data_IF_794184203952
#
_entry.id   IF_794184203952
#
_cell.length_a   1.000
_cell.length_b   1.000
_cell.length_c   1.000
_cell.angle_alpha   90.00
_cell.angle_beta   90.00
_cell.angle_gamma   90.00
#
_symmetry.space_group_name_H-M   'P 1'
#
loop_
_entity.id
_entity.type
_entity.pdbx_description
1 polymer ?
#
# COMPACT_ATOMS: atom_id res chain seq x y z
N UNK A 1 9.01 2.74 1.13
CA UNK A 1 7.92 3.71 -0.54
C UNK A 1 7.41 2.51 -1.49
N UNK A 2 6.10 2.62 -1.65
CA UNK A 2 6.04 1.12 -2.41
C UNK A 2 6.62 0.54 -3.42
N UNK A 3 7.50 1.23 -4.32
CA UNK A 3 7.97 0.74 -5.46
C UNK A 3 9.44 0.15 -4.61
N UNK A 4 9.79 0.67 -3.44
CA UNK A 4 10.81 -0.56 -3.58
C UNK A 4 10.11 -1.21 -2.26
N UNK A 5 9.19 -1.66 -1.69
CA UNK A 5 8.68 -2.29 -1.14
C UNK A 5 8.88 -4.38 -1.42
N UNK A 6 9.30 -4.60 -0.37
CA UNK A 6 8.88 -6.36 -0.71
C UNK A 6 7.56 -6.51 -0.12
N UNK A 7 6.34 -7.19 -1.09
CA UNK A 7 5.67 -7.72 -0.58
C UNK A 7 5.11 -8.49 -0.43
N UNK A 8 4.60 -9.18 0.55
CA UNK A 8 4.42 -10.61 0.80
C UNK A 8 3.30 -11.09 -0.49
N UNK A 9 3.14 -12.37 -0.61
CA UNK A 9 1.63 -12.89 -1.18
C UNK A 9 1.87 -14.04 -0.22
N UNK A 10 0.27 -14.37 -0.23
CA UNK A 10 -0.71 -13.19 -0.38
C UNK A 10 -0.68 -11.77 0.48
N UNK A 11 -1.14 -10.73 0.25
CA UNK A 11 -1.02 -9.18 0.35
C UNK A 11 -2.03 -9.17 1.01
N UNK A 12 -2.26 -8.45 2.29
CA UNK A 12 -3.48 -7.82 2.49
C UNK A 12 -3.29 -6.05 2.87
N UNK A 13 -4.12 -5.44 1.95
CA UNK A 13 -4.10 -4.09 2.63
C UNK A 13 -5.04 -3.32 3.37
N UNK A 14 -4.29 -2.53 4.74
CA UNK A 14 -5.43 -1.57 5.43
C UNK A 14 -5.14 -0.01 4.71
N UNK A 15 -6.01 0.24 4.32
CA UNK A 15 -6.05 1.82 3.64
C UNK A 15 -7.18 2.90 4.78
N UNK A 16 -6.76 4.00 5.03
CA UNK A 16 -7.57 4.67 5.85
C UNK A 16 -8.57 5.42 5.36
N UNK A 17 -9.19 5.94 6.32
CA UNK A 17 -10.23 7.05 5.47
C UNK A 17 -9.69 8.46 5.65
N UNK A 18 -10.30 9.25 4.23
CA UNK A 18 -9.80 10.74 4.09
C UNK A 18 -9.90 11.50 4.97
N UNK A 19 -8.55 11.56 5.27
CA UNK A 19 -8.83 12.96 6.36
C UNK A 19 -8.23 12.43 7.50
N UNK A 20 -8.68 11.31 8.01
CA UNK A 20 -8.33 10.35 9.32
C UNK A 20 -7.24 9.74 9.28
N UNK A 21 -6.88 8.98 7.75
CA UNK A 21 -5.94 7.88 8.10
C UNK A 21 -6.28 6.74 8.37
N UNK A 22 -5.44 5.85 8.68
CA UNK A 22 -5.41 4.59 9.53
C UNK A 22 -5.74 4.91 10.73
N UNK A 23 -6.21 4.09 11.22
CA UNK A 23 -6.73 3.68 13.14
C UNK A 23 -5.06 3.89 13.26
N UNK A 24 -4.50 4.05 14.68
CA UNK A 24 -3.14 3.30 15.27
C UNK A 24 -3.30 1.95 15.65
N UNK A 25 -4.56 1.48 16.26
CA UNK A 25 -4.62 0.19 16.24
C UNK A 25 -4.32 -0.85 15.90
N UNK A 26 -4.63 -0.61 13.98
CA UNK A 26 -4.15 -1.33 12.71
C UNK A 26 -2.96 -1.14 12.66
N UNK A 27 -2.28 0.59 12.41
CA UNK A 27 -0.92 0.66 12.04
C UNK A 27 0.16 -0.21 12.90
N UNK A 28 -0.28 -0.44 14.29
CA UNK A 28 0.48 -1.13 14.91
C UNK A 28 0.55 -2.87 15.35
N UNK A 29 -0.86 -3.37 14.51
CA UNK A 29 -0.83 -4.46 13.38
C UNK A 29 -0.36 -4.66 12.12
N UNK A 30 -0.08 -3.78 11.39
CA UNK A 30 0.19 -3.94 10.40
C UNK A 30 2.01 -4.64 10.29
N UNK A 31 2.07 -5.39 9.19
CA UNK A 31 3.54 -5.89 8.94
C UNK A 31 4.75 -5.00 8.58
N UNK A 32 3.81 -3.93 7.43
CA UNK A 32 4.36 -2.82 6.97
C UNK A 32 3.75 -1.80 7.21
N UNK A 33 4.85 -0.01 6.78
CA UNK A 33 3.76 0.90 7.19
C UNK A 33 4.97 1.09 5.46
N UNK A 34 3.50 1.41 4.29
CA UNK A 34 4.32 1.63 3.08
C UNK A 34 3.49 2.89 2.72
N UNK A 35 4.00 3.63 2.01
CA UNK A 35 4.01 5.21 1.15
C UNK A 35 3.79 5.15 0.11
N UNK A 36 3.27 5.60 -0.73
CA UNK A 36 2.58 5.93 -2.39
C UNK A 36 3.91 7.19 -2.56
N UNK A 37 4.62 7.01 -2.97
CA UNK A 37 5.54 8.55 -3.44
C UNK A 37 4.44 9.81 -4.33
N UNK A 38 4.35 10.10 -4.05
CA UNK A 38 3.74 11.97 -4.37
C UNK A 38 4.90 12.83 -4.44
N UNK A 39 5.50 13.25 -5.94
CA UNK A 39 6.44 14.10 -5.91
C UNK A 39 5.14 15.69 -6.30
N UNK A 40 5.13 16.69 -5.11
CA UNK A 40 4.43 17.80 -5.60
C UNK A 40 3.69 18.06 -4.90
N UNK A 41 3.97 17.94 -3.50
CA UNK A 41 3.49 18.74 -1.81
C UNK A 41 2.38 18.09 -1.66
N UNK A 42 1.62 17.02 -2.06
CA UNK A 42 0.45 16.79 -1.99
C UNK A 42 -0.03 15.70 -1.25
N UNK A 43 -0.86 16.09 0.33
CA UNK A 43 -0.52 15.58 1.27
C UNK A 43 -0.79 13.99 1.58
N UNK A 44 -2.04 13.54 0.62
CA UNK A 44 -2.54 12.43 0.34
C UNK A 44 -3.74 12.12 -1.04
N UNK A 45 -3.40 10.84 -1.27
CA UNK A 45 -4.05 10.57 -2.55
C UNK A 45 -5.58 10.14 -2.40
N UNK A 46 -6.46 10.06 -2.95
CA UNK A 46 -7.84 9.47 -3.10
C UNK A 46 -7.49 8.12 -2.69
N UNK A 47 -8.35 7.83 -1.47
CA UNK A 47 -8.16 6.27 -0.74
C UNK A 47 -8.46 5.36 -2.01
N UNK A 48 -9.42 5.28 -3.07
CA UNK A 48 -9.50 4.51 -4.32
C UNK A 48 -8.26 4.57 -4.99
N UNK A 49 -8.16 5.53 -5.41
CA UNK A 49 -6.67 5.17 -6.17
C UNK A 49 -5.32 5.04 -5.49
N UNK A 50 -5.38 5.27 -4.43
CA UNK A 50 -4.23 4.35 -3.36
C UNK A 50 -4.60 3.13 -3.22
N UNK A 51 -5.96 2.44 -3.53
CA UNK A 51 -5.90 1.06 -3.44
C UNK A 51 -5.70 0.63 -4.54
N UNK A 52 -6.06 1.18 -6.20
CA UNK A 52 -5.73 0.53 -7.30
C UNK A 52 -4.08 0.35 -6.97
N UNK A 53 -3.59 1.52 -6.67
CA UNK A 53 -2.00 1.30 -7.31
C UNK A 53 -1.81 0.18 -6.12
N UNK A 54 -1.64 -0.05 -4.85
CA UNK A 54 -1.72 -1.04 -3.96
C UNK A 54 -1.63 -2.61 -4.60
N UNK A 55 -3.24 -2.87 -4.98
CA UNK A 55 -3.13 -3.61 -5.42
C UNK A 55 -2.34 -4.30 -6.53
N UNK A 56 -2.12 -3.39 -7.69
CA UNK A 56 -1.83 -3.64 -9.00
C UNK A 56 0.05 -3.71 -8.31
N UNK A 57 0.31 -3.15 -7.80
CA UNK A 57 1.96 -3.64 -7.19
C UNK A 57 1.54 -5.02 -6.68
N UNK A 58 1.05 -5.32 -5.96
CA UNK A 58 0.70 -6.90 -5.17
C UNK A 58 0.84 -7.66 -6.34
N UNK A 59 -0.09 -7.45 -7.13
CA UNK A 59 -0.26 -8.74 -8.69
C UNK A 59 1.33 -8.76 -9.30
N UNK A 60 1.88 -7.27 -9.83
CA UNK A 60 3.42 -6.83 -10.39
C UNK A 60 4.31 -7.71 -9.52
N UNK A 61 4.13 -7.80 -8.24
CA UNK A 61 5.19 -8.39 -7.12
C UNK A 61 5.12 -9.81 -7.18
N UNK A 62 3.82 -10.29 -7.64
CA UNK A 62 3.58 -12.00 -7.55
C UNK A 62 3.81 -12.53 -8.63
N UNK A 63 3.54 -11.73 -10.28
CA UNK A 63 3.61 -12.31 -11.29
C UNK A 63 4.99 -12.22 -11.52
N UNK A 64 6.19 -11.65 -10.83
CA UNK A 64 7.77 -11.71 -10.96
C UNK A 64 8.57 -12.67 -10.19
N UNK A 65 7.82 -13.02 -9.06
CA UNK A 65 7.99 -14.00 -8.26
C UNK A 65 7.76 -15.67 -8.80
N UNK A 66 6.87 -15.34 -9.69
CA UNK A 66 7.01 -16.83 -10.54
C UNK A 66 6.07 -17.91 -9.78
N UNK A 67 5.64 -19.07 -10.57
CA UNK A 67 4.43 -20.05 -9.65
C UNK A 67 5.48 -20.50 -8.73
N UNK A 68 6.12 -20.90 -7.82
CA UNK A 68 6.93 -21.62 -6.91
C UNK A 68 6.62 -22.51 -7.17
#
# INVERSE_FOLDING_TARGET
LLHRAQLPWPCGWILGHEGQGVSDALQQRATHLIRIAQPGGEESLNVGAAAAICLHASAAHADAAGPG
#
